data_IF_565737996558
#
_entry.id   IF_565737996558
#
_cell.length_a   1.000
_cell.length_b   1.000
_cell.length_c   1.000
_cell.angle_alpha   90.00
_cell.angle_beta   90.00
_cell.angle_gamma   90.00
#
_symmetry.space_group_name_H-M   'P 1'
#
loop_
_entity.id
_entity.type
_entity.pdbx_description
1 polymer ?
#
# COMPACT_ATOMS: atom_id res chain seq x y z
N UNK A 1 8.24 -6.12 39.29
CA UNK A 1 7.30 -6.25 38.27
C UNK A 1 7.44 -4.80 38.04
N UNK A 2 8.23 -4.21 36.59
CA UNK A 2 8.00 -3.13 35.62
C UNK A 2 6.86 -3.24 34.72
N UNK A 3 5.97 -2.50 35.36
CA UNK A 3 4.55 -2.08 34.37
C UNK A 3 5.18 -1.62 32.96
N UNK A 4 6.50 -1.98 31.98
CA UNK A 4 6.43 -1.25 31.14
C UNK A 4 4.95 -0.51 29.70
N UNK A 5 4.91 0.70 30.16
CA UNK A 5 3.96 1.09 29.55
C UNK A 5 3.98 0.44 28.14
N UNK A 6 2.93 0.05 27.43
CA UNK A 6 2.57 -0.50 25.91
C UNK A 6 3.44 0.91 25.26
N UNK A 7 4.48 0.66 24.30
CA UNK A 7 4.74 1.24 23.23
C UNK A 7 4.41 1.67 22.03
N UNK A 8 3.44 1.21 22.02
CA UNK A 8 2.21 0.93 20.45
C UNK A 8 1.26 0.69 20.82
N UNK A 9 0.08 1.27 20.38
CA UNK A 9 -1.48 1.38 21.07
C UNK A 9 -1.88 0.45 20.45
N UNK A 10 -1.94 -0.49 21.30
CA UNK A 10 -2.88 -2.27 21.38
C UNK A 10 -4.25 -2.59 22.28
N UNK A 11 -4.72 -1.06 22.73
CA UNK A 11 -6.14 -0.95 23.12
C UNK A 11 -7.59 -0.45 22.24
N UNK A 12 -6.97 -0.09 21.04
CA UNK A 12 -7.85 0.01 19.66
C UNK A 12 -7.20 -1.07 18.52
N UNK A 13 -8.06 -1.70 17.79
CA UNK A 13 -7.70 -2.49 16.47
C UNK A 13 -7.79 -1.72 15.12
N UNK A 14 -6.53 -1.73 14.41
CA UNK A 14 -6.15 -1.20 13.46
C UNK A 14 -7.44 -1.32 12.31
N UNK A 15 -7.88 -0.51 11.43
CA UNK A 15 -8.50 -0.64 10.25
C UNK A 15 -8.05 -1.27 9.07
N UNK A 16 -8.24 -2.66 8.89
CA UNK A 16 -7.97 -3.56 8.02
C UNK A 16 -7.74 -2.98 6.35
N UNK A 17 -6.50 -3.18 5.61
CA UNK A 17 -6.19 -1.89 4.32
C UNK A 17 -5.80 -3.10 3.67
N UNK A 18 -5.74 -3.06 2.08
CA UNK A 18 -4.47 -4.36 1.05
C UNK A 18 -3.98 -2.96 0.13
N UNK A 19 -2.76 -3.27 0.77
CA UNK A 19 -1.24 -2.92 0.49
C UNK A 19 -1.33 -3.51 -1.09
N UNK A 20 -1.57 -2.76 -2.28
CA UNK A 20 -1.16 -3.49 -3.80
C UNK A 20 0.37 -3.32 -3.91
N UNK A 21 1.26 -2.54 -3.64
CA UNK A 21 2.33 -2.72 -3.23
C UNK A 21 3.12 -3.48 -2.89
N UNK A 22 2.44 -4.35 -1.85
CA UNK A 22 3.13 -5.86 -1.14
C UNK A 22 3.20 -6.79 -1.97
N UNK A 23 2.30 -6.97 -3.09
CA UNK A 23 1.98 -7.82 -3.80
C UNK A 23 3.57 -8.26 -4.49
N UNK A 24 4.12 -9.66 -5.41
CA UNK A 24 4.95 -9.69 -5.38
C UNK A 24 5.29 -9.25 -7.05
N UNK A 25 4.70 -9.51 -8.24
CA UNK A 25 4.26 -8.91 -9.09
C UNK A 25 5.09 -7.68 -9.08
N UNK A 26 4.52 -6.62 -7.93
CA UNK A 26 4.95 -4.97 -7.85
C UNK A 26 6.66 -5.09 -7.31
N UNK A 27 6.86 -5.93 -6.77
CA UNK A 27 8.48 -6.17 -6.27
C UNK A 27 9.11 -6.14 -7.00
N UNK A 28 8.74 -6.89 -8.22
CA UNK A 28 9.69 -7.56 -9.51
C UNK A 28 9.46 -6.43 -10.54
N UNK A 29 8.65 -5.65 -10.70
CA UNK A 29 8.25 -4.45 -11.46
C UNK A 29 9.27 -3.69 -10.92
N UNK A 30 9.35 -3.31 -9.52
CA UNK A 30 10.27 -2.38 -8.86
C UNK A 30 11.95 -2.68 -9.36
N UNK A 31 12.59 -3.53 -8.99
CA UNK A 31 13.66 -4.61 -9.50
C UNK A 31 13.92 -4.20 -10.78
N UNK A 32 12.99 -4.35 -11.64
CA UNK A 32 13.26 -3.84 -13.09
C UNK A 32 13.60 -2.97 -13.40
N UNK A 33 12.98 -2.22 -13.28
CA UNK A 33 13.12 -0.51 -13.42
C UNK A 33 14.65 -0.44 -13.02
N UNK A 34 14.91 -1.05 -11.81
CA UNK A 34 16.61 -0.46 -11.73
C UNK A 34 17.48 -1.78 -11.86
N UNK A 35 16.83 -2.66 -12.76
CA UNK A 35 18.06 -3.39 -13.46
C UNK A 35 18.53 -4.32 -12.94
N UNK A 36 17.78 -4.75 -11.65
CA UNK A 36 17.94 -6.05 -11.25
C UNK A 36 17.44 -7.10 -10.90
N UNK A 37 17.56 -8.07 -11.43
CA UNK A 37 17.11 -9.35 -11.25
C UNK A 37 16.21 -9.46 -9.99
N UNK A 38 14.70 -9.60 -10.54
CA UNK A 38 14.02 -10.61 -9.59
C UNK A 38 13.85 -11.74 -8.93
N UNK A 39 13.59 -12.29 -7.73
CA UNK A 39 13.59 -13.94 -6.92
C UNK A 39 12.93 -14.65 -8.13
N UNK A 40 13.40 -15.74 -8.34
CA UNK A 40 13.27 -16.60 -9.29
C UNK A 40 11.62 -17.27 -8.80
N UNK A 41 10.78 -17.41 -9.29
CA UNK A 41 9.49 -18.25 -9.04
C UNK A 41 9.05 -19.56 -9.69
N UNK A 42 10.24 -20.21 -9.95
CA UNK A 42 9.44 -21.58 -11.18
C UNK A 42 9.21 -22.17 -10.14
N UNK A 43 8.89 -22.86 -8.92
CA UNK A 43 8.35 -23.38 -8.19
C UNK A 43 7.66 -23.11 -6.43
N UNK A 44 7.21 -21.78 -7.38
CA UNK A 44 6.37 -21.15 -6.19
C UNK A 44 7.61 -19.71 -5.18
N UNK A 45 6.79 -19.08 -4.41
CA UNK A 45 7.73 -18.45 -3.35
C UNK A 45 7.06 -18.74 -2.23
N UNK A 46 8.19 -17.57 -1.36
CA UNK A 46 7.54 -17.73 0.04
C UNK A 46 7.80 -16.03 0.24
N UNK A 47 6.83 -15.58 1.45
CA UNK A 47 6.12 -13.90 1.16
C UNK A 47 5.81 -13.84 2.58
N UNK A 48 6.61 -12.86 3.46
CA UNK A 48 6.26 -13.03 5.07
C UNK A 48 5.84 -11.01 5.22
N UNK A 49 4.76 -11.18 5.85
CA UNK A 49 4.62 -9.69 6.23
C UNK A 49 4.43 -9.42 7.84
N UNK A 50 5.70 -8.32 8.38
CA UNK A 50 5.63 -8.21 9.42
C UNK A 50 5.06 -6.72 10.03
N UNK A 51 4.22 -6.94 10.87
CA UNK A 51 3.11 -6.36 11.35
C UNK A 51 1.54 -6.02 10.39
N UNK A 52 1.48 -7.41 10.33
CA UNK A 52 0.13 -7.68 8.96
C UNK A 52 -0.94 -7.69 9.73
N UNK A 53 -1.03 -6.77 10.49
CA UNK A 53 -2.72 -6.16 11.64
C UNK A 53 -3.27 -7.56 10.88
N UNK A 54 -5.12 -7.10 10.99
CA UNK A 54 -6.04 -8.10 10.89
C UNK A 54 -5.61 -8.76 9.75
N UNK A 55 -4.37 -8.78 8.23
CA UNK A 55 -3.85 -9.55 7.84
C UNK A 55 -4.82 -9.69 6.49
N UNK A 56 -5.43 -8.75 6.15
CA UNK A 56 -6.28 -8.23 4.64
C UNK A 56 -5.31 -8.38 3.44
N UNK A 57 -3.88 -7.84 3.48
CA UNK A 57 -3.06 -7.88 2.08
C UNK A 57 -2.65 -9.40 2.79
N UNK A 58 -1.97 -9.86 3.45
CA UNK A 58 -1.86 -11.85 3.39
C UNK A 58 -2.65 -13.04 2.63
N UNK A 59 -4.16 -12.12 3.26
CA UNK A 59 -5.10 -13.26 3.32
C UNK A 59 -5.48 -13.20 1.46
N UNK A 60 -5.51 -11.76 1.09
CA UNK A 60 -5.44 -11.31 -0.77
C UNK A 60 -4.56 -12.23 -1.25
N UNK A 61 -3.26 -11.96 -1.13
CA UNK A 61 -2.30 -12.21 -1.91
C UNK A 61 -2.04 -14.18 -1.76
N UNK A 62 -2.33 -14.71 -0.50
CA UNK A 62 -2.57 -16.21 -0.64
C UNK A 62 -3.85 -16.30 -1.39
N UNK A 63 -4.89 -16.32 -1.37
CA UNK A 63 -5.64 -17.06 -1.92
C UNK A 63 -5.83 -16.60 -3.30
N UNK A 64 -5.34 -15.54 -4.04
CA UNK A 64 -4.63 -15.43 -5.13
C UNK A 64 -3.40 -15.79 -6.02
N UNK A 65 -2.63 -16.66 -4.99
CA UNK A 65 -1.29 -16.82 -5.73
C UNK A 65 -0.80 -18.47 -5.00
N UNK A 66 -2.29 -19.25 -5.42
CA UNK A 66 -1.93 -20.54 -4.56
C UNK A 66 -0.83 -21.52 -4.78
N UNK A 67 0.64 -21.26 -5.63
CA UNK A 67 1.63 -21.40 -5.31
C UNK A 67 3.03 -21.23 -4.78
N UNK A 68 2.11 -19.87 -3.68
CA UNK A 68 3.08 -19.22 -3.28
C UNK A 68 2.71 -19.69 -1.37
N UNK A 69 3.63 -19.30 -0.87
CA UNK A 69 3.36 -19.94 1.20
C UNK A 69 3.52 -18.39 1.03
N UNK A 70 2.96 -17.89 2.22
CA UNK A 70 2.24 -16.74 3.00
C UNK A 70 2.40 -16.67 4.70
N UNK A 71 2.96 -15.79 5.07
CA UNK A 71 3.50 -15.80 6.41
C UNK A 71 3.16 -14.46 6.87
N UNK A 72 1.91 -14.39 8.12
CA UNK A 72 1.72 -12.58 8.79
C UNK A 72 2.49 -13.12 9.81
N UNK A 73 3.30 -11.77 10.68
CA UNK A 73 3.62 -11.64 12.06
C UNK A 73 2.64 -10.31 12.69
N UNK A 74 2.03 -10.79 13.65
CA UNK A 74 1.49 -9.72 14.26
C UNK A 74 1.29 -9.37 15.64
N UNK A 75 2.21 -8.23 16.31
CA UNK A 75 2.10 -8.46 17.93
C UNK A 75 0.66 -8.34 18.56
N UNK A 76 -0.63 -8.20 18.31
CA UNK A 76 -1.74 -8.15 18.59
C UNK A 76 -2.48 -9.78 18.27
N UNK A 77 -2.48 -10.22 19.64
CA UNK A 77 -3.30 -11.77 19.46
C UNK A 77 -4.60 -11.26 18.84
N UNK A 78 -5.12 -10.34 19.35
CA UNK A 78 -6.68 -10.21 18.18
C UNK A 78 -6.81 -9.80 16.90
N UNK A 79 -5.54 -9.26 16.57
CA UNK A 79 -5.59 -8.87 14.64
C UNK A 79 -5.17 -10.55 13.98
N UNK A 80 -4.14 -11.31 14.99
CA UNK A 80 -4.01 -12.80 14.10
C UNK A 80 -5.21 -13.36 14.58
N UNK A 81 -6.03 -13.26 15.42
CA UNK A 81 -7.62 -14.01 15.37
C UNK A 81 -8.65 -13.57 14.35
N UNK A 82 -8.55 -12.40 13.97
CA UNK A 82 -9.20 -12.06 13.12
C UNK A 82 -8.38 -12.45 11.57
N UNK A 83 -7.74 -12.20 11.67
CA UNK A 83 -6.76 -12.92 10.34
C UNK A 83 -7.15 -14.45 10.28
N UNK A 84 -6.92 -15.08 11.55
CA UNK A 84 -6.78 -16.51 10.79
C UNK A 84 -8.56 -16.81 10.85
N UNK A 85 -9.46 -15.78 10.85
CA UNK A 85 -10.95 -16.40 11.13
C UNK A 85 -11.12 -15.91 9.16
N UNK A 86 -10.77 -15.12 8.87
CA UNK A 86 -10.71 -14.58 7.73
C UNK A 86 -10.04 -15.75 6.83
N UNK A 87 -9.14 -15.97 7.34
CA UNK A 87 -8.43 -17.02 6.15
C UNK A 87 -8.97 -18.66 5.54
N UNK A 88 -9.68 -19.04 7.34
CA UNK A 88 -10.31 -19.98 7.11
C UNK A 88 -11.58 -20.31 7.02
N UNK A 89 -12.65 -18.87 6.93
CA UNK A 89 -13.87 -18.78 6.38
C UNK A 89 -13.61 -18.85 4.36
N UNK A 90 -12.39 -18.47 4.34
CA UNK A 90 -11.70 -18.12 2.59
C UNK A 90 -11.40 -19.32 2.16
N UNK A 91 -11.33 -20.57 3.21
CA UNK A 91 -10.37 -21.65 2.70
C UNK A 91 -9.03 -21.62 2.05
N UNK A 92 -8.30 -20.71 2.59
CA UNK A 92 -7.17 -20.15 2.64
C UNK A 92 -6.06 -21.12 2.96
N UNK A 93 -5.32 -21.84 2.37
CA UNK A 93 -4.68 -23.22 3.22
C UNK A 93 -3.10 -22.46 3.07
N UNK A 94 -2.35 -21.80 2.19
CA UNK A 94 -1.25 -21.51 2.14
C UNK A 94 -0.48 -20.49 3.09
N UNK A 95 -1.62 -19.62 3.63
CA UNK A 95 -1.33 -18.26 5.09
C UNK A 95 -1.10 -19.55 6.64
N UNK A 96 -0.05 -18.84 7.45
CA UNK A 96 0.27 -19.40 8.02
C UNK A 96 0.13 -17.92 8.88
N UNK A 97 -0.28 -17.58 10.18
CA UNK A 97 -0.18 -16.38 11.30
C UNK A 97 0.33 -16.61 12.29
N UNK A 98 1.13 -16.05 13.00
CA UNK A 98 1.98 -16.20 14.30
C UNK A 98 1.62 -14.54 15.04
N UNK A 99 0.79 -15.02 16.19
CA UNK A 99 0.98 -13.76 17.49
C UNK A 99 2.32 -13.62 18.52
N UNK A 100 3.23 -12.88 17.92
CA UNK A 100 4.44 -12.67 18.25
C UNK A 100 5.23 -11.17 18.24
N UNK A 101 5.92 -10.86 18.95
CA UNK A 101 6.85 -10.18 18.50
C UNK A 101 7.97 -10.64 17.56
N UNK A 102 8.59 -9.80 17.31
CA UNK A 102 9.69 -9.98 15.86
C UNK A 102 11.07 -10.35 16.52
N UNK A 103 11.11 -10.38 18.22
CA UNK A 103 12.24 -11.22 18.54
C UNK A 103 12.16 -12.79 18.82
N UNK A 104 10.76 -13.22 18.88
CA UNK A 104 9.96 -14.49 19.03
C UNK A 104 10.14 -14.86 17.72
N UNK A 105 9.18 -13.77 16.92
CA UNK A 105 9.27 -14.53 15.34
C UNK A 105 11.09 -14.91 14.57
N UNK A 106 11.89 -14.29 15.42
CA UNK A 106 13.08 -14.48 14.62
C UNK A 106 13.84 -15.60 14.92
N UNK A 107 13.22 -16.46 16.19
CA UNK A 107 13.75 -17.91 16.75
C UNK A 107 12.71 -18.75 16.15
N UNK A 108 11.54 -18.46 15.55
CA UNK A 108 10.44 -19.78 15.02
C UNK A 108 11.34 -20.15 13.54
N UNK A 109 10.75 -21.52 13.78
CA UNK A 109 11.62 -22.11 12.56
C UNK A 109 11.43 -22.04 11.32
N UNK A 110 10.93 -20.44 11.02
CA UNK A 110 10.54 -19.93 9.51
C UNK A 110 11.47 -20.28 8.66
N UNK A 111 10.87 -20.64 7.08
CA UNK A 111 11.44 -20.79 5.91
C UNK A 111 12.38 -19.38 5.69
N UNK A 112 13.86 -19.45 4.62
CA UNK A 112 13.96 -18.18 3.82
C UNK A 112 12.99 -17.57 3.21
N UNK A 113 12.63 -16.44 3.32
CA UNK A 113 11.37 -16.00 2.01
C UNK A 113 11.91 -14.60 1.18
N UNK A 114 11.17 -15.02 0.00
CA UNK A 114 11.99 -14.24 -1.33
C UNK A 114 11.20 -12.72 -1.21
N UNK A 115 10.54 -12.70 -0.37
CA UNK A 115 9.70 -11.22 -0.12
C UNK A 115 9.41 -10.70 1.08
N UNK A 116 10.03 -10.00 1.80
CA UNK A 116 10.02 -9.33 2.95
C UNK A 116 8.75 -7.96 2.61
N UNK A 117 7.79 -8.12 3.80
CA UNK A 117 6.85 -6.59 3.86
C UNK A 117 6.91 -6.28 5.21
N UNK A 118 7.46 -4.75 5.65
CA UNK A 118 7.01 -4.25 6.82
C UNK A 118 6.11 -3.01 6.18
N UNK A 119 5.45 -2.76 6.07
CA UNK A 119 4.18 -1.74 6.11
C UNK A 119 3.72 -1.36 7.21
N UNK A 120 3.98 0.46 7.38
CA UNK A 120 3.21 1.13 8.23
C UNK A 120 3.77 0.36 9.22
N UNK A 121 5.41 0.08 9.82
CA UNK A 121 5.98 -0.33 10.60
C UNK A 121 6.94 0.30 11.50
N UNK A 122 8.47 0.59 10.40
CA UNK A 122 9.00 1.13 10.53
C UNK A 122 9.44 2.40 11.58
N UNK A 123 8.11 3.26 11.31
CA UNK A 123 8.28 4.78 12.50
C UNK A 123 7.50 4.59 13.20
N UNK A 124 7.06 3.78 13.90
CA UNK A 124 5.93 2.90 15.09
C UNK A 124 6.48 2.19 15.62
N UNK A 125 7.86 1.96 15.86
CA UNK A 125 8.20 0.98 16.61
C UNK A 125 9.89 1.78 16.92
N UNK A 126 9.95 1.44 18.51
CA UNK A 126 11.43 2.29 18.78
C UNK A 126 12.87 2.10 18.30
N UNK A 127 13.86 2.28 18.76
CA UNK A 127 15.42 1.89 18.18
C UNK A 127 15.28 0.44 18.04
N UNK A 128 15.13 -0.27 18.98
CA UNK A 128 15.46 -1.49 19.80
C UNK A 128 14.73 -2.31 18.96
N UNK A 129 13.31 -2.69 18.74
CA UNK A 129 12.40 -2.96 18.07
C UNK A 129 12.83 -2.90 16.37
N UNK A 130 13.46 -1.64 15.81
CA UNK A 130 13.98 -1.87 14.34
C UNK A 130 14.90 -2.59 14.76
N UNK A 131 16.06 -2.62 15.50
CA UNK A 131 16.92 -3.71 15.09
C UNK A 131 16.94 -5.14 15.48
N UNK A 132 15.58 -5.31 15.82
CA UNK A 132 14.86 -6.51 16.33
C UNK A 132 14.30 -6.91 15.05
N UNK A 133 13.31 -6.35 14.23
CA UNK A 133 12.80 -6.59 12.80
C UNK A 133 14.37 -6.27 11.83
N UNK A 134 15.56 -5.71 11.83
CA UNK A 134 16.54 -6.03 10.78
C UNK A 134 17.06 -7.32 11.13
N UNK A 135 17.08 -7.87 12.43
CA UNK A 135 17.74 -9.16 12.67
C UNK A 135 16.73 -10.17 12.46
N UNK A 136 15.43 -10.19 12.12
CA UNK A 136 14.64 -11.11 11.44
C UNK A 136 14.32 -11.22 10.31
N UNK A 137 15.22 -10.05 9.36
CA UNK A 137 15.05 -10.00 8.19
C UNK A 137 16.38 -10.45 7.59
N UNK A 138 17.57 -9.85 8.33
CA UNK A 138 18.46 -11.04 8.28
C UNK A 138 19.00 -12.32 8.12
N UNK A 139 18.08 -12.91 9.11
CA UNK A 139 17.84 -14.21 9.25
C UNK A 139 17.16 -14.86 8.20
N UNK A 140 16.23 -14.26 7.83
CA UNK A 140 15.38 -14.96 7.08
C UNK A 140 14.63 -14.11 5.35
N UNK A 141 15.68 -13.76 5.38
CA UNK A 141 15.51 -13.35 3.88
C UNK A 141 16.32 -14.04 2.70
N UNK A 142 16.15 -14.59 2.06
CA UNK A 142 16.58 -15.71 1.04
C UNK A 142 17.68 -14.33 0.15
N UNK A 143 19.06 -15.45 -0.61
CA UNK A 143 19.61 -14.87 -1.18
C UNK A 143 18.79 -14.21 -2.51
N UNK A 144 19.29 -12.83 -3.16
CA UNK A 144 18.37 -12.10 -3.92
C UNK A 144 16.52 -11.79 -3.61
N UNK A 145 16.47 -12.14 -2.02
CA UNK A 145 15.05 -11.69 -1.81
C UNK A 145 14.72 -9.99 -1.82
N UNK A 146 13.84 -10.04 -1.94
CA UNK A 146 13.14 -8.78 -1.32
C UNK A 146 12.51 -8.07 -0.25
N UNK A 147 13.19 -6.82 -0.12
CA UNK A 147 12.13 -5.93 1.30
C UNK A 147 11.55 -4.86 1.09
N UNK A 148 10.20 -4.88 1.44
CA UNK A 148 9.85 -3.35 0.89
C UNK A 148 9.25 -2.58 2.74
N UNK A 149 9.89 -1.55 2.88
CA UNK A 149 9.92 -0.99 4.14
C UNK A 149 8.81 0.49 3.58
N UNK A 150 7.74 0.63 4.05
CA UNK A 150 7.02 2.04 4.71
C UNK A 150 7.40 2.68 5.88
N UNK A 151 7.43 3.82 5.64
CA UNK A 151 8.11 4.93 7.09
C UNK A 151 7.25 6.46 6.68
N UNK A 152 7.20 7.30 7.91
CA UNK A 152 6.85 8.39 7.53
C UNK A 152 8.08 8.95 7.53
N UNK A 153 8.42 10.01 6.67
CA UNK A 153 9.55 10.40 6.50
C UNK A 153 9.76 12.15 6.39
N UNK A 154 11.11 12.33 6.75
CA UNK A 154 11.31 13.52 6.88
C UNK A 154 12.20 14.29 5.91
N UNK A 155 11.81 15.50 5.25
CA UNK A 155 11.31 16.78 6.04
C UNK A 155 9.88 16.67 5.88
N UNK A 156 9.19 16.07 4.86
CA UNK A 156 7.51 16.30 4.83
C UNK A 156 6.81 16.67 6.73
N UNK A 157 7.57 15.55 7.58
CA UNK A 157 6.61 16.07 8.45
C UNK A 157 7.11 16.89 9.97
N UNK A 158 8.45 17.89 9.34
CA UNK A 158 9.05 18.63 10.22
C UNK A 158 8.32 19.72 10.82
N UNK A 159 7.09 20.27 10.09
CA UNK A 159 6.12 21.17 10.41
C UNK A 159 4.97 20.57 11.22
N UNK A 160 4.89 19.16 11.00
CA UNK A 160 3.64 18.54 11.83
C UNK A 160 4.19 18.13 13.65
N UNK A 161 5.11 17.77 13.44
CA UNK A 161 5.71 16.98 15.02
C UNK A 161 5.37 18.14 15.60
N UNK A 162 5.11 19.40 16.12
CA UNK A 162 4.57 19.75 17.18
C UNK A 162 3.13 19.74 17.73
N UNK A 163 2.59 19.50 16.58
CA UNK A 163 1.00 19.13 16.41
C UNK A 163 0.87 17.60 17.18
N UNK A 164 1.64 16.25 16.32
CA UNK A 164 1.48 14.88 17.11
C UNK A 164 1.85 15.51 18.34
N UNK A 165 3.09 15.68 18.72
CA UNK A 165 3.77 15.45 20.13
C UNK A 165 3.24 16.12 21.31
N UNK A 166 1.87 17.26 20.60
CA UNK A 166 1.29 18.22 21.55
C UNK A 166 0.00 16.78 21.47
N UNK A 167 -0.67 16.44 20.64
CA UNK A 167 -1.72 15.27 20.69
C UNK A 167 -1.15 14.61 21.65
N UNK A 168 0.03 13.97 21.47
CA UNK A 168 0.28 12.63 22.50
C UNK A 168 0.11 13.34 24.46
N UNK A 169 0.67 14.51 24.31
CA UNK A 169 0.85 15.11 25.68
C UNK A 169 -0.51 15.05 26.19
N UNK A 170 -1.63 15.76 25.31
CA UNK A 170 -2.91 16.06 26.13
C UNK A 170 -3.46 14.66 26.14
N UNK A 171 -3.34 14.33 25.28
CA UNK A 171 -4.31 12.52 25.19
C UNK A 171 -3.56 11.78 26.72
N UNK A 172 -2.53 11.97 27.47
CA UNK A 172 -1.86 11.26 28.39
C UNK A 172 -2.60 12.02 29.88
N UNK A 173 -3.58 13.01 29.46
CA UNK A 173 -4.17 13.68 30.67
C UNK A 173 -5.51 13.10 30.50
N UNK A 174 -5.81 12.09 29.43
CA UNK A 174 -7.11 12.37 29.44
C UNK A 174 -7.59 10.49 29.86
N UNK A 175 -8.63 9.95 30.30
CA UNK A 175 -9.28 8.74 30.72
C UNK A 175 -10.13 7.84 29.82
N UNK A 176 -9.65 6.52 29.59
CA UNK A 176 -10.71 5.96 28.82
C UNK A 176 -9.65 5.38 27.85
N UNK A 177 -9.84 4.63 26.44
CA UNK A 177 -9.23 3.90 25.75
C UNK A 177 -9.07 4.96 24.82
N UNK A 178 -8.18 4.29 23.73
CA UNK A 178 -6.97 5.60 23.02
C UNK A 178 -7.66 6.32 22.11
N UNK A 179 -9.11 6.06 21.38
CA UNK A 179 -9.92 6.54 20.98
C UNK A 179 -10.74 7.74 21.62
N UNK A 180 -11.20 7.64 22.73
CA UNK A 180 -11.44 8.27 23.99
C UNK A 180 -10.58 9.46 24.02
N UNK A 181 -9.50 9.10 24.43
CA UNK A 181 -8.36 10.07 24.91
C UNK A 181 -7.86 11.11 23.52
N UNK A 182 -7.59 10.23 22.56
CA UNK A 182 -7.67 11.24 21.67
C UNK A 182 -8.65 12.17 21.16
N UNK A 183 -9.66 12.06 21.08
CA UNK A 183 -11.38 12.81 20.93
C UNK A 183 -10.95 13.94 22.31
N UNK A 184 -10.64 13.36 23.15
CA UNK A 184 -10.25 14.73 24.40
C UNK A 184 -9.14 15.91 24.21
N UNK A 185 -8.25 15.18 23.65
CA UNK A 185 -7.24 15.60 23.04
C UNK A 185 -7.11 16.68 21.59
N UNK A 186 -7.85 15.94 20.97
CA UNK A 186 -8.99 16.96 19.69
C UNK A 186 -9.23 18.09 19.84
N UNK A 187 -10.29 18.03 21.16
CA UNK A 187 -11.13 19.01 21.56
C UNK A 187 -10.77 20.24 21.99
N UNK A 188 -8.81 19.90 23.01
CA UNK A 188 -8.51 20.62 23.43
C UNK A 188 -7.62 21.34 22.11
N UNK A 189 -7.21 20.77 21.41
CA UNK A 189 -6.52 21.66 20.04
C UNK A 189 -7.27 22.27 19.30
N UNK A 190 -8.93 21.84 19.01
CA UNK A 190 -9.71 22.66 18.86
C UNK A 190 -9.88 24.11 19.50
N UNK A 191 -10.07 24.08 20.91
CA UNK A 191 -9.89 25.67 21.45
C UNK A 191 -8.97 25.93 21.73
N UNK A 192 -7.66 25.38 21.83
CA UNK A 192 -6.05 26.60 21.68
C UNK A 192 -6.63 26.58 19.94
N UNK A 193 -6.27 26.18 19.07
CA UNK A 193 -6.26 26.74 17.59
C UNK A 193 -7.35 28.06 17.26
N UNK A 194 -8.34 28.33 18.25
CA UNK A 194 -9.18 29.04 18.19
C UNK A 194 -9.26 29.77 19.10
N UNK A 195 -8.35 29.71 19.98
CA UNK A 195 -7.49 30.82 20.45
C UNK A 195 -6.46 31.49 20.19
N UNK A 196 -5.74 31.19 19.07
CA UNK A 196 -4.64 31.80 17.99
C UNK A 196 -3.37 31.11 18.82
N UNK A 197 -3.50 29.59 18.69
CA UNK A 197 -1.86 29.13 19.03
C UNK A 197 -1.28 29.39 17.83
N UNK A 198 -0.50 29.83 17.42
CA UNK A 198 0.21 29.77 16.31
C UNK A 198 0.74 28.92 15.53
N UNK A 199 1.81 28.18 16.41
CA UNK A 199 2.31 26.54 16.00
C UNK A 199 1.24 25.75 15.39
N UNK A 200 -0.23 25.58 16.39
CA UNK A 200 -1.09 24.94 15.61
C UNK A 200 -1.97 25.55 14.64
N UNK A 201 -2.17 26.80 13.91
CA UNK A 201 -2.63 26.95 13.24
C UNK A 201 -1.30 27.56 11.52
N UNK A 202 -0.29 27.20 12.30
CA UNK A 202 0.81 26.47 10.89
C UNK A 202 0.84 25.25 10.69
N UNK A 203 0.34 24.60 11.80
CA UNK A 203 0.40 23.14 11.43
C UNK A 203 -0.56 22.50 10.30
N UNK A 204 -0.29 21.98 8.68
CA UNK A 204 -0.32 21.75 7.45
C UNK A 204 -1.96 20.51 7.81
N UNK A 205 -1.51 20.06 8.69
CA UNK A 205 -2.44 18.72 9.63
C UNK A 205 -3.53 18.97 10.53
N UNK A 206 -3.24 20.19 11.26
CA UNK A 206 -4.23 20.77 12.15
C UNK A 206 -5.24 21.71 10.86
N UNK A 207 -4.76 21.96 10.19
CA UNK A 207 -5.71 23.34 9.10
C UNK A 207 -6.52 22.01 7.97
N UNK A 208 -5.70 20.76 7.90
CA UNK A 208 -6.65 19.72 6.56
C UNK A 208 -7.67 19.10 7.43
N UNK A 209 -6.80 18.47 8.34
CA UNK A 209 -7.67 17.22 8.96
C UNK A 209 -8.28 17.56 10.32
N UNK A 210 -8.65 18.68 10.98
CA UNK A 210 -8.76 19.13 12.30
C UNK A 210 -9.91 20.01 11.93
N UNK A 211 -9.71 21.05 11.26
CA UNK A 211 -10.68 22.02 10.58
C UNK A 211 -11.79 21.91 9.99
N UNK A 212 -11.34 20.92 8.75
CA UNK A 212 -12.56 20.29 7.90
C UNK A 212 -13.33 18.96 8.53
N UNK A 213 -14.20 18.92 8.46
CA UNK A 213 -15.31 17.83 8.84
C UNK A 213 -14.97 16.41 8.35
N UNK A 214 -14.17 15.44 8.86
CA UNK A 214 -13.81 13.93 9.34
C UNK A 214 -14.99 13.44 8.83
N UNK A 215 -15.39 13.20 7.57
CA UNK A 215 -16.63 12.51 7.15
C UNK A 215 -16.11 10.64 6.96
N UNK A 216 -14.91 10.49 6.82
CA UNK A 216 -14.28 9.24 6.07
C UNK A 216 -13.31 8.95 6.34
N UNK A 217 -12.75 9.00 8.00
CA UNK A 217 -11.49 8.67 8.30
C UNK A 217 -12.01 8.00 10.23
N UNK A 218 -12.00 6.56 10.56
CA UNK A 218 -12.27 6.00 11.51
C UNK A 218 -11.65 6.84 12.34
N UNK A 219 -12.28 6.92 13.98
CA UNK A 219 -11.13 7.30 15.10
C UNK A 219 -10.58 6.49 15.46
N UNK A 220 -10.50 5.32 15.59
CA UNK A 220 -9.00 4.33 15.63
C UNK A 220 -7.94 4.30 14.83
N UNK A 221 -7.93 5.18 13.26
CA UNK A 221 -6.89 5.36 12.59
C UNK A 221 -5.78 6.41 12.97
N UNK A 222 -7.04 7.64 13.65
CA UNK A 222 -6.01 8.75 14.74
C UNK A 222 -5.38 8.59 15.83
N UNK A 223 -5.77 7.50 16.60
CA UNK A 223 -5.29 6.93 17.55
C UNK A 223 -3.56 6.24 17.31
N UNK A 224 -3.92 5.12 16.72
CA UNK A 224 -3.03 4.83 15.73
C UNK A 224 -1.80 5.62 15.74
N UNK A 225 -1.91 6.75 14.74
CA UNK A 225 -1.03 7.83 13.85
C UNK A 225 -0.72 8.76 14.94
N UNK A 226 -1.35 8.94 16.03
CA UNK A 226 -1.01 10.13 16.72
C UNK A 226 -0.69 9.77 18.34
N UNK A 227 -1.02 8.61 18.55
CA UNK A 227 -0.46 8.55 19.92
C UNK A 227 0.41 7.34 20.60
N UNK A 228 0.90 6.62 19.53
CA UNK A 228 2.12 5.97 19.25
C UNK A 228 3.24 6.78 20.47
N UNK A 229 3.56 6.12 21.54
CA UNK A 229 4.91 7.19 21.99
C UNK A 229 6.21 6.35 21.03
N UNK A 230 6.41 5.66 20.38
CA UNK A 230 7.75 5.42 19.54
C UNK A 230 7.46 6.06 18.29
N UNK A 231 6.48 6.50 17.82
CA UNK A 231 6.37 7.34 16.32
C UNK A 231 7.55 8.19 15.84
N UNK A 232 8.06 7.83 14.66
CA UNK A 232 9.37 8.41 14.83
C UNK A 232 9.19 9.06 13.21
N UNK A 233 9.05 9.67 12.67
CA UNK A 233 9.60 10.05 11.10
C UNK A 233 10.99 10.01 10.90
N UNK A 234 11.48 8.87 9.94
CA UNK A 234 12.84 9.24 9.75
C UNK A 234 13.78 10.11 8.33
N UNK A 235 14.65 9.82 8.30
CA UNK A 235 14.91 10.59 6.65
C UNK A 235 16.22 9.27 6.25
N UNK A 236 15.81 9.40 4.72
CA UNK A 236 15.84 8.00 3.96
C UNK A 236 17.18 8.00 4.33
N UNK A 237 18.19 8.77 4.29
CA UNK A 237 20.10 8.21 4.80
C UNK A 237 20.17 7.37 5.97
N UNK A 238 18.98 7.57 7.31
CA UNK A 238 18.90 6.86 8.11
C UNK A 238 18.33 5.42 8.13
N UNK A 239 17.68 5.49 7.37
CA UNK A 239 16.51 3.70 6.95
C UNK A 239 17.77 2.96 6.43
N UNK A 240 18.38 3.69 5.07
CA UNK A 240 19.53 2.94 3.89
C UNK A 240 20.82 2.74 5.13
N UNK A 241 21.20 3.74 5.75
CA UNK A 241 22.67 2.97 6.74
C UNK A 241 21.85 2.19 7.66
N UNK A 242 20.51 2.10 8.19
CA UNK A 242 20.34 0.95 9.13
C UNK A 242 20.27 -0.50 8.43
N UNK A 243 19.56 -0.41 7.39
CA UNK A 243 19.17 -1.69 6.39
C UNK A 243 20.81 -2.12 6.02
N UNK A 244 21.93 -1.32 5.79
CA UNK A 244 23.00 -1.52 4.94
C UNK A 244 23.88 -2.52 6.04
N UNK A 245 23.46 -2.46 7.01
CA UNK A 245 24.04 -3.11 8.30
C UNK A 245 23.63 -4.50 8.30
N UNK A 246 22.77 -5.06 7.50
CA UNK A 246 22.22 -6.30 7.24
C UNK A 246 22.36 -6.45 5.43
N UNK A 247 23.68 -6.08 4.84
CA UNK A 247 23.48 -6.34 3.70
C UNK A 247 22.72 -5.65 2.32
N UNK A 248 21.27 -5.03 3.07
CA UNK A 248 20.20 -4.89 2.15
C UNK A 248 20.90 -3.26 1.27
N UNK A 249 20.58 -3.53 -0.12
CA UNK A 249 20.70 -2.27 -0.95
C UNK A 249 19.69 -1.62 -1.58
N UNK A 250 19.03 -0.58 -1.62
CA UNK A 250 18.01 0.07 -1.89
C UNK A 250 17.91 -0.37 -3.43
N UNK A 251 16.76 -0.67 -3.97
CA UNK A 251 16.41 -0.96 -5.29
C UNK A 251 15.85 0.29 -5.97
N UNK A 252 14.73 0.71 -5.47
CA UNK A 252 13.89 1.56 -6.12
C UNK A 252 12.86 2.01 -5.13
N UNK A 253 11.83 2.87 -5.69
CA UNK A 253 10.24 3.04 -4.77
C UNK A 253 9.22 2.57 -5.34
N UNK A 254 8.77 1.77 -4.30
CA UNK A 254 7.19 0.93 -4.75
C UNK A 254 6.16 2.34 -5.17
N UNK A 255 6.88 3.60 -5.06
CA UNK A 255 5.72 4.61 -5.53
C UNK A 255 6.41 4.77 -6.63
N UNK A 256 5.57 3.72 -7.76
CA UNK A 256 6.53 3.96 -9.26
C UNK A 256 6.73 5.25 -9.67
N UNK A 257 5.70 6.20 -9.88
CA UNK A 257 6.43 7.72 -10.36
C UNK A 257 7.85 8.36 -9.69
N UNK A 258 8.07 7.95 -8.42
CA UNK A 258 9.13 8.32 -7.84
C UNK A 258 10.20 7.78 -8.59
N UNK A 259 10.21 6.99 -8.75
CA UNK A 259 11.32 6.21 -9.70
C UNK A 259 12.11 7.21 -11.24
N UNK A 260 11.24 8.00 -11.60
CA UNK A 260 11.22 8.69 -12.56
C UNK A 260 11.56 10.41 -12.52
N UNK A 261 13.06 10.94 -12.16
CA UNK A 261 12.69 12.10 -11.68
C UNK A 261 12.18 13.03 -12.61
N UNK A 262 12.45 12.97 -14.14
CA UNK A 262 11.63 13.31 -14.50
C UNK A 262 9.93 14.04 -14.96
N UNK A 263 9.53 13.02 -14.17
CA UNK A 263 8.07 12.51 -13.62
C UNK A 263 7.62 13.70 -12.18
N UNK A 264 8.70 13.62 -11.33
CA UNK A 264 8.37 14.36 -10.22
C UNK A 264 9.17 15.56 -9.99
N UNK A 265 10.71 16.04 -10.86
CA UNK A 265 11.00 16.85 -10.52
C UNK A 265 11.00 18.12 -11.62
N UNK A 266 11.15 19.24 -11.43
CA UNK A 266 11.22 20.06 -12.19
C UNK A 266 12.88 20.20 -12.95
N UNK A 267 13.03 20.99 -13.71
CA UNK A 267 14.40 20.72 -14.69
C UNK A 267 15.62 21.18 -13.83
N UNK A 268 15.05 22.32 -13.40
CA UNK A 268 16.22 23.15 -12.43
C UNK A 268 16.41 22.44 -11.37
N UNK A 269 15.11 21.51 -10.46
CA UNK A 269 15.67 20.44 -9.44
C UNK A 269 16.35 19.51 -10.13
N UNK A 270 16.40 19.02 -11.02
CA UNK A 270 17.09 17.90 -11.63
C UNK A 270 18.57 18.44 -12.15
N UNK A 271 18.80 19.50 -12.37
CA UNK A 271 20.45 20.01 -13.03
C UNK A 271 21.28 19.95 -11.44
N UNK A 272 19.96 20.60 -10.53
CA UNK A 272 20.80 20.57 -9.03
C UNK A 272 21.30 19.56 -8.35
N UNK A 273 20.49 18.30 -8.60
CA UNK A 273 20.88 16.67 -8.22
C UNK A 273 21.88 16.57 -8.75
N UNK A 274 21.86 16.96 -10.38
CA UNK A 274 23.19 16.25 -11.23
C UNK A 274 24.59 16.36 -10.34
N UNK A 275 24.36 17.62 -9.57
CA UNK A 275 25.90 17.97 -8.72
C UNK A 275 26.14 17.23 -8.19
N UNK A 276 25.32 16.72 -7.48
CA UNK A 276 25.56 15.36 -6.28
C UNK A 276 26.17 14.39 -6.17
N UNK A 277 26.98 13.77 -6.01
CA UNK A 277 27.71 12.42 -6.18
C UNK A 277 27.48 11.48 -5.32
N UNK A 278 27.21 11.80 -4.42
CA UNK A 278 27.32 10.86 -3.33
C UNK A 278 25.18 9.98 -3.34
N UNK A 279 25.36 8.82 -3.43
CA UNK A 279 24.07 8.37 -3.94
C UNK A 279 22.93 9.02 -2.69
N UNK A 280 22.80 8.44 -1.44
CA UNK A 280 22.41 8.76 -0.30
C UNK A 280 21.69 10.42 0.15
N UNK A 281 23.06 11.28 -0.33
CA UNK A 281 23.03 12.65 0.14
C UNK A 281 21.83 13.34 -1.27
N UNK A 282 22.05 12.16 -2.64
CA UNK A 282 21.29 12.96 -3.27
C UNK A 282 19.95 12.85 -3.60
N UNK A 283 19.69 11.05 -2.74
CA UNK A 283 18.26 11.21 -2.36
C UNK A 283 17.66 11.81 -1.14
N UNK A 284 18.40 12.44 -0.33
CA UNK A 284 18.02 12.93 1.32
C UNK A 284 17.62 14.13 0.01
N UNK A 285 18.29 15.17 -0.81
CA UNK A 285 18.04 16.29 -1.53
C UNK A 285 17.04 16.17 -2.23
N UNK A 286 16.45 15.18 -2.52
CA UNK A 286 15.60 14.49 -3.56
C UNK A 286 14.25 15.01 -2.88
N UNK A 287 14.23 14.54 -1.45
CA UNK A 287 13.05 14.18 -0.35
C UNK A 287 12.83 16.01 0.05
N UNK A 288 13.33 16.81 0.40
CA UNK A 288 13.43 18.08 0.28
C UNK A 288 13.00 18.53 -0.86
N UNK A 289 13.05 18.16 -2.42
CA UNK A 289 12.34 19.06 -3.46
C UNK A 289 11.22 18.03 -3.42
N UNK A 290 10.93 17.35 -3.27
CA UNK A 290 9.54 16.36 -3.11
C UNK A 290 8.78 16.63 -1.88
N UNK A 291 9.32 17.62 -0.58
CA UNK A 291 8.44 17.49 0.39
C UNK A 291 8.33 16.35 0.83
N UNK A 292 8.82 15.03 0.85
CA UNK A 292 8.49 13.82 1.27
C UNK A 292 8.00 13.94 2.88
N UNK A 293 6.78 13.03 2.82
CA UNK A 293 6.31 12.45 4.08
C UNK A 293 5.90 11.28 4.33
N UNK A 294 6.02 10.46 3.28
CA UNK A 294 5.79 8.87 3.46
C UNK A 294 6.42 8.19 2.22
N UNK A 295 7.35 7.15 2.53
CA UNK A 295 8.27 6.62 1.94
C UNK A 295 7.48 5.32 1.86
N UNK A 296 7.76 4.23 0.27
CA UNK A 296 7.50 3.15 0.24
C UNK A 296 8.70 2.62 -0.87
N UNK A 297 10.02 2.03 0.17
CA UNK A 297 11.61 1.50 -0.82
C UNK A 297 10.91 0.18 -0.35
N UNK A 298 11.55 -0.21 -1.54
CA UNK A 298 12.41 -1.46 -2.23
C UNK A 298 14.41 -2.05 -1.90
N UNK A 299 14.31 -2.52 -0.81
CA UNK A 299 15.60 -3.06 -1.36
C UNK A 299 15.68 -4.08 -1.02
N UNK A 300 17.07 -4.61 -1.61
CA UNK A 300 17.68 -6.25 -2.07
C UNK A 300 18.54 -6.58 -1.55
N UNK A 301 18.86 -7.90 -1.09
CA UNK A 301 19.90 -8.65 -0.85
C UNK A 301 20.51 -9.66 -2.20
N UNK A 302 21.95 -9.12 -2.54
CA UNK A 302 22.91 -9.68 -3.03
C UNK A 302 22.27 -9.16 -4.15
N UNK A 303 21.94 -8.52 -5.14
CA UNK A 303 21.42 -7.95 -6.51
C UNK A 303 21.92 -7.80 -7.69
N UNK A 304 21.34 -8.69 -8.40
CA UNK A 304 22.05 -9.47 -9.51
C UNK A 304 21.61 -8.97 -10.93
N UNK A 305 22.53 -7.62 -11.37
CA UNK A 305 22.42 -6.81 -12.78
C UNK A 305 21.62 -7.44 -13.83
N UNK A 306 20.69 -6.82 -14.56
CA UNK A 306 20.72 -7.25 -15.42
C UNK A 306 20.50 -6.51 -16.56
N UNK A 307 21.18 -6.96 -17.87
CA UNK A 307 21.45 -6.02 -19.42
C UNK A 307 20.18 -5.36 -19.99
N UNK A 308 20.11 -4.03 -20.21
CA UNK A 308 18.92 -3.57 -20.60
C UNK A 308 18.18 -4.19 -21.69
N UNK A 309 18.86 -4.74 -22.99
CA UNK A 309 17.89 -5.79 -23.68
C UNK A 309 17.03 -6.74 -22.82
N UNK A 310 17.21 -7.25 -21.92
CA UNK A 310 16.85 -8.47 -20.82
C UNK A 310 15.83 -7.67 -20.24
N UNK A 311 16.21 -6.83 -19.38
CA UNK A 311 15.27 -5.46 -18.74
C UNK A 311 13.89 -5.58 -19.51
N UNK A 312 14.37 -4.89 -20.86
CA UNK A 312 12.80 -4.79 -21.59
C UNK A 312 12.32 -5.65 -21.86
N UNK A 313 12.88 -6.80 -22.56
CA UNK A 313 12.37 -7.92 -22.20
C UNK A 313 11.44 -8.47 -21.26
N UNK A 314 11.56 -8.60 -20.32
CA UNK A 314 11.55 -8.72 -18.86
C UNK A 314 10.38 -7.91 -18.83
N UNK A 315 10.31 -6.63 -18.61
CA UNK A 315 9.10 -5.54 -18.69
C UNK A 315 7.96 -6.25 -19.19
N UNK A 316 7.90 -5.91 -20.76
CA UNK A 316 7.12 -6.79 -21.53
C UNK A 316 6.37 -7.58 -21.15
N UNK A 317 7.26 -8.85 -20.57
CA UNK A 317 6.69 -10.46 -20.23
C UNK A 317 5.80 -9.80 -19.20
N UNK A 318 5.80 -8.41 -18.35
CA UNK A 318 5.50 -8.29 -17.10
C UNK A 318 3.99 -8.51 -17.47
N UNK A 319 2.87 -8.90 -16.59
CA UNK A 319 1.65 -8.97 -16.99
C UNK A 319 0.79 -7.76 -16.06
N UNK A 320 0.06 -7.02 -16.81
CA UNK A 320 -0.35 -5.54 -15.97
C UNK A 320 -2.15 -5.62 -15.96
N UNK A 321 -2.57 -4.94 -15.46
CA UNK A 321 -4.14 -4.71 -15.28
C UNK A 321 -4.22 -3.25 -15.42
N UNK A 322 -5.69 -2.69 -16.19
CA UNK A 322 -6.23 -1.92 -15.72
C UNK A 322 -6.83 -1.29 -14.39
N UNK A 323 -6.36 -0.45 -13.92
CA UNK A 323 -7.38 0.29 -12.22
C UNK A 323 -8.28 0.72 -12.63
N UNK A 324 -8.88 1.06 -13.99
CA UNK A 324 -10.00 1.35 -13.92
C UNK A 324 -10.57 1.22 -15.19
N UNK A 325 -11.76 1.58 -15.94
CA UNK A 325 -12.16 1.11 -17.05
C UNK A 325 -11.45 2.03 -18.03
N UNK A 326 -11.38 1.43 -19.11
CA UNK A 326 -10.40 2.16 -20.49
C UNK A 326 -10.99 3.61 -21.22
N UNK A 327 -12.08 3.53 -20.86
CA UNK A 327 -13.16 5.08 -21.48
C UNK A 327 -13.01 6.42 -20.39
N UNK A 328 -12.21 6.04 -19.26
CA UNK A 328 -11.76 6.65 -18.17
C UNK A 328 -10.85 7.27 -17.85
N UNK A 329 -9.55 6.65 -19.24
CA UNK A 329 -8.25 6.61 -18.83
C UNK A 329 -7.78 8.29 -19.18
N UNK A 330 -6.88 9.03 -18.12
CA UNK A 330 -6.54 10.29 -18.57
C UNK A 330 -5.04 10.02 -18.95
N UNK A 331 -4.19 10.31 -20.00
CA UNK A 331 -3.18 10.51 -20.52
C UNK A 331 -2.13 11.62 -20.26
N UNK A 332 -2.79 12.32 -18.79
CA UNK A 332 -1.99 13.16 -18.17
C UNK A 332 -1.76 12.83 -16.84
N UNK A 333 -0.95 13.13 -16.09
CA UNK A 333 -0.75 12.73 -14.48
C UNK A 333 -0.46 14.17 -14.13
N UNK A 334 -0.95 14.90 -13.25
CA UNK A 334 -0.58 16.42 -12.65
C UNK A 334 0.52 15.71 -11.87
N UNK A 335 1.53 16.45 -11.21
CA UNK A 335 2.38 16.48 -10.38
C UNK A 335 2.87 17.77 -9.63
N UNK A 336 4.20 17.46 -8.98
CA UNK A 336 4.50 18.47 -8.09
C UNK A 336 5.38 19.56 -9.32
N UNK A 337 5.92 18.88 -10.37
CA UNK A 337 6.53 19.82 -11.15
C UNK A 337 5.77 20.33 -12.51
N UNK A 338 4.98 20.32 -12.47
CA UNK A 338 3.20 19.98 -13.54
C UNK A 338 2.89 18.80 -13.97
N UNK A 339 2.19 19.08 -15.21
CA UNK A 339 1.74 17.86 -16.00
C UNK A 339 2.33 17.00 -16.90
N UNK A 340 2.64 15.76 -16.61
CA UNK A 340 3.22 15.01 -17.43
C UNK A 340 2.83 14.26 -18.46
N UNK A 341 2.40 14.47 -19.62
CA UNK A 341 1.58 14.27 -20.99
C UNK A 341 2.35 13.02 -21.28
N UNK A 342 1.62 11.49 -21.21
CA UNK A 342 1.86 10.57 -22.27
C UNK A 342 0.87 9.55 -23.45
N UNK A 343 0.32 10.93 -24.27
CA UNK A 343 -1.00 10.46 -24.49
C UNK A 343 0.13 10.34 -25.94
N UNK A 344 0.25 8.94 -26.51
CA UNK A 344 0.68 8.67 -27.63
C UNK A 344 0.24 7.32 -28.10
N UNK A 345 0.27 7.17 -29.23
CA UNK A 345 -0.01 5.51 -29.89
C UNK A 345 0.06 4.59 -28.85
N UNK A 346 1.49 3.98 -28.77
CA UNK A 346 1.78 2.87 -27.66
C UNK A 346 0.81 3.22 -26.54
N UNK A 347 0.60 4.04 -25.45
CA UNK A 347 -0.19 4.09 -24.20
C UNK A 347 -1.82 4.09 -25.10
N UNK A 348 -2.13 4.41 -26.00
CA UNK A 348 -3.76 3.98 -25.86
C UNK A 348 -3.69 2.93 -26.65
N UNK A 349 -2.83 1.77 -27.15
CA UNK A 349 -2.81 0.49 -27.82
C UNK A 349 -2.86 -0.38 -26.68
N UNK A 350 -1.94 -0.09 -26.20
CA UNK A 350 -2.24 -0.49 -24.44
C UNK A 350 -3.05 -0.40 -23.16
N UNK A 351 -3.49 0.59 -23.32
CA UNK A 351 -5.16 0.50 -23.05
C UNK A 351 -6.28 -0.51 -23.53
N UNK A 352 -6.33 -0.15 -24.93
CA UNK A 352 -7.26 -0.95 -25.65
C UNK A 352 -6.84 -2.45 -25.59
N UNK A 353 -5.65 -2.74 -25.24
CA UNK A 353 -5.26 -4.25 -25.18
C UNK A 353 -5.89 -4.58 -24.06
N UNK A 354 -5.11 -3.76 -23.04
CA UNK A 354 -6.40 -4.42 -21.28
C UNK A 354 -7.04 -4.01 -21.20
N UNK A 355 -8.03 -3.48 -21.80
CA UNK A 355 -9.40 -3.30 -21.49
C UNK A 355 -9.80 -4.73 -22.01
N UNK A 356 -9.54 -5.54 -22.42
CA UNK A 356 -10.15 -7.21 -22.29
C UNK A 356 -9.51 -8.01 -21.14
N UNK A 357 -8.85 -7.53 -20.10
CA UNK A 357 -8.39 -7.66 -19.16
C UNK A 357 -6.70 -7.89 -18.70
N UNK A 358 -6.00 -8.77 -17.90
CA UNK A 358 -4.80 -8.41 -17.61
C UNK A 358 -4.15 -9.04 -18.81
N UNK A 359 -2.94 -8.58 -19.40
CA UNK A 359 -2.21 -9.45 -20.17
C UNK A 359 -0.71 -8.35 -20.08
N UNK A 360 -0.18 -9.62 -21.05
CA UNK A 360 1.46 -9.33 -21.28
C UNK A 360 1.70 -8.45 -22.27
N UNK A 361 2.44 -7.91 -22.55
CA UNK A 361 3.03 -6.67 -23.61
C UNK A 361 4.19 -7.46 -24.84
N UNK A 362 4.19 -8.53 -24.53
CA UNK A 362 5.14 -9.21 -25.41
C UNK A 362 4.84 -9.22 -26.61
N UNK A 363 3.21 -9.32 -27.44
CA UNK A 363 3.13 -9.08 -28.36
C UNK A 363 2.65 -7.85 -29.25
N UNK A 364 2.70 -6.85 -28.37
CA UNK A 364 2.86 -5.43 -28.98
C UNK A 364 3.71 -5.04 -29.96
N UNK A 365 2.94 -4.55 -31.26
CA UNK A 365 3.49 -3.92 -32.33
C UNK A 365 4.09 -2.70 -32.02
N UNK A 366 5.65 -2.57 -32.70
CA UNK A 366 6.39 -0.91 -32.22
C UNK A 366 7.66 -1.37 -31.74
N UNK A 367 7.72 -0.09 -31.50
CA UNK A 367 9.59 0.14 -30.84
C UNK A 367 9.31 -0.38 -29.56
N UNK A 368 9.94 -1.40 -29.30
CA UNK A 368 9.97 -2.11 -27.71
C UNK A 368 10.44 -1.02 -26.92
N UNK A 369 11.35 -0.13 -27.15
CA UNK A 369 11.79 1.32 -26.26
C UNK A 369 9.90 2.21 -26.21
N UNK A 370 9.26 2.36 -27.16
CA UNK A 370 8.52 3.15 -27.04
C UNK A 370 7.08 2.45 -26.26
N UNK A 371 7.04 1.18 -26.22
CA UNK A 371 5.60 0.40 -25.26
C UNK A 371 6.33 0.09 -23.90
N UNK A 372 7.22 0.45 -23.62
CA UNK A 372 8.07 0.14 -22.21
C UNK A 372 7.70 1.51 -21.49
N UNK A 373 8.36 2.39 -22.52
CA UNK A 373 8.12 3.89 -22.04
C UNK A 373 6.95 4.03 -21.66
N UNK A 374 6.12 3.76 -22.38
CA UNK A 374 4.64 4.09 -22.36
C UNK A 374 3.62 3.48 -21.19
N UNK A 375 4.33 1.99 -21.60
CA UNK A 375 3.64 1.05 -19.93
C UNK A 375 3.90 1.60 -18.84
N UNK A 376 5.19 2.36 -18.36
CA UNK A 376 6.22 2.67 -16.99
C UNK A 376 5.79 3.81 -16.44
N UNK A 377 4.72 5.07 -18.05
CA UNK A 377 4.27 6.14 -17.87
C UNK A 377 3.10 5.81 -17.07
N UNK A 378 2.13 5.33 -17.82
CA UNK A 378 0.86 4.59 -17.17
C UNK A 378 0.60 3.59 -15.82
N UNK A 379 1.99 2.91 -15.61
CA UNK A 379 1.87 2.26 -14.14
C UNK A 379 2.77 3.35 -13.08
N UNK A 380 3.81 4.60 -13.47
CA UNK A 380 3.58 5.15 -12.45
C UNK A 380 2.40 6.60 -12.12
N UNK A 381 1.47 6.97 -13.36
CA UNK A 381 0.54 7.53 -13.65
C UNK A 381 -0.88 6.41 -12.85
N UNK A 382 -0.64 5.32 -12.04
CA UNK A 382 -1.82 4.04 -11.77
C UNK A 382 -2.95 3.99 -12.68
N UNK A 383 -2.68 3.98 -13.71
CA UNK A 383 -3.58 3.86 -14.60
C UNK A 383 -3.67 2.24 -14.94
N UNK A 384 -2.59 1.77 -14.75
CA UNK A 384 -2.15 0.35 -14.99
C UNK A 384 -1.34 -0.06 -13.72
N UNK A 385 -1.45 -1.83 -13.28
CA UNK A 385 -0.81 -2.31 -12.03
C UNK A 385 -0.07 -3.71 -12.38
N UNK A 386 1.35 -3.78 -12.37
CA UNK A 386 1.55 -4.96 -12.43
C UNK A 386 0.58 -6.36 -11.76
N UNK A 387 0.95 -7.61 -12.30
CA UNK A 387 -0.25 -8.34 -11.75
C UNK A 387 0.61 -9.75 -12.04
N UNK A 388 -0.44 -10.49 -10.85
CA UNK A 388 0.34 -12.31 -10.75
C UNK A 388 -0.27 -12.74 -12.37
N UNK A 389 0.61 -13.74 -12.89
CA UNK A 389 0.28 -14.50 -14.07
C UNK A 389 -0.48 -15.48 -13.75
N UNK A 390 -1.04 -15.84 -12.49
CA UNK A 390 -2.51 -16.79 -12.37
C UNK A 390 -3.47 -16.56 -11.88
N UNK A 391 -4.68 -17.21 -12.02
CA UNK A 391 -5.84 -16.84 -11.76
C UNK A 391 -6.45 -17.35 -10.34
N UNK A 392 -5.58 -17.27 -9.20
CA UNK A 392 -6.09 -17.75 -8.39
C UNK A 392 -7.57 -17.72 -7.25
N UNK A 393 -8.59 -18.71 -6.93
CA UNK A 393 -9.54 -18.37 -6.44
C UNK A 393 -9.96 -17.40 -5.67
N UNK A 394 -10.61 -16.37 -6.35
CA UNK A 394 -10.99 -14.66 -5.14
C UNK A 394 -12.05 -15.35 -4.60
N UNK A 395 -12.78 -15.69 -5.41
CA UNK A 395 -14.56 -16.02 -5.04
C UNK A 395 -14.78 -16.12 -3.18
N UNK A 396 -13.90 -17.39 -2.85
CA UNK A 396 -14.54 -17.86 -1.69
C UNK A 396 -13.74 -16.62 -0.42
N UNK A 397 -12.80 -15.93 -0.89
CA UNK A 397 -12.20 -14.74 -0.12
C UNK A 397 -13.33 -13.38 0.02
N UNK A 398 -13.52 -13.22 -1.33
CA UNK A 398 -14.68 -12.56 -1.48
C UNK A 398 -15.65 -12.44 -1.05
N UNK A 399 -16.11 -13.55 -1.08
CA UNK A 399 -17.63 -13.87 0.05
C UNK A 399 -17.30 -13.53 1.24
N UNK A 400 -16.29 -14.12 1.81
CA UNK A 400 -15.84 -13.73 3.44
C UNK A 400 -15.90 -12.30 4.02
N UNK A 401 -14.83 -11.97 2.85
CA UNK A 401 -15.04 -10.70 3.19
C UNK A 401 -16.77 -9.60 3.15
N UNK A 402 -17.44 -10.12 2.33
CA UNK A 402 -18.78 -9.40 2.76
C UNK A 402 -19.39 -9.59 3.77
N UNK A 403 -19.25 -10.38 4.66
CA UNK A 403 -19.52 -10.78 6.17
C UNK A 403 -19.12 -9.86 6.64
N UNK A 404 -18.04 -9.66 6.49
CA UNK A 404 -17.24 -8.19 7.49
C UNK A 404 -17.97 -7.04 8.01
N UNK A 405 -18.19 -6.70 9.20
CA UNK A 405 -18.91 -5.68 9.46
C UNK A 405 -17.61 -4.33 8.97
N UNK A 406 -18.28 -3.36 7.98
CA UNK A 406 -18.01 -2.50 7.08
C UNK A 406 -18.35 -1.07 7.66
N UNK A 407 -19.29 -0.64 8.80
CA UNK A 407 -19.63 0.58 9.09
C UNK A 407 -18.31 1.16 10.06
N UNK A 408 -16.80 0.17 10.27
CA UNK A 408 -16.40 1.14 10.89
C UNK A 408 -15.02 1.15 10.05
N UNK A 409 -15.44 0.55 8.72
CA UNK A 409 -14.00 1.04 7.38
C UNK A 409 -14.31 1.62 6.32
N UNK A 410 -13.45 2.44 6.13
CA UNK A 410 -14.32 3.57 4.93
C UNK A 410 -14.02 2.95 3.50
N UNK A 411 -13.47 1.96 3.62
CA UNK A 411 -13.39 0.85 2.21
C UNK A 411 -13.07 -0.34 2.06
N UNK A 412 -13.88 -1.10 1.51
CA UNK A 412 -13.51 -3.08 1.91
C UNK A 412 -12.15 -3.51 0.62
N UNK A 413 -11.88 -4.18 0.53
CA UNK A 413 -11.44 -4.80 -0.48
C UNK A 413 -12.00 -5.46 -1.38
N UNK A 414 -11.17 -5.96 -2.78
CA UNK A 414 -12.46 -7.05 -3.61
C UNK A 414 -10.84 -7.75 -3.95
N UNK A 415 -10.69 -9.20 -3.94
CA UNK A 415 -9.70 -9.89 -4.07
C UNK A 415 -10.10 -9.57 -5.95
N UNK A 416 -8.85 -9.65 -6.62
CA UNK A 416 -9.15 -10.26 -8.13
C UNK A 416 -8.40 -11.48 -8.67
N UNK A 417 -8.59 -12.08 -9.25
CA UNK A 417 -7.93 -13.36 -9.91
C UNK A 417 -6.54 -13.29 -9.78
N UNK A 418 -6.22 -11.96 -10.27
CA UNK A 418 -4.84 -11.63 -11.31
C UNK A 418 -3.61 -11.07 -9.96
N UNK A 419 -4.20 -11.88 -8.75
CA UNK A 419 -3.22 -11.26 -7.28
C UNK A 419 -3.04 -9.95 -7.64
N UNK A 420 -4.11 -9.25 -6.93
CA UNK A 420 -4.48 -7.41 -6.92
C UNK A 420 -5.79 -7.62 -6.10
N UNK A 421 -6.19 -6.43 -5.22
CA UNK A 421 -7.76 -6.17 -5.15
C UNK A 421 -7.88 -4.79 -5.35
N UNK A 422 -9.22 -4.84 -5.64
CA UNK A 422 -9.72 -3.13 -5.93
C UNK A 422 -10.29 -2.77 -4.12
N UNK A 423 -9.74 -1.31 -3.78
CA UNK A 423 -10.51 -0.73 -2.86
C UNK A 423 -11.73 -0.32 -3.11
N UNK A 424 -13.09 -0.74 -2.64
CA UNK A 424 -14.50 -0.04 -2.99
C UNK A 424 -14.62 0.78 -1.62
N UNK A 425 -15.42 2.17 -1.96
CA UNK A 425 -16.00 2.77 -0.56
C UNK A 425 -16.72 2.07 -0.37
N UNK A 426 -17.01 2.22 0.80
CA UNK A 426 -18.32 1.59 2.17
C UNK A 426 -19.52 1.74 1.27
N UNK A 427 -20.23 3.04 1.05
CA UNK A 427 -21.04 3.77 0.25
C UNK A 427 -21.55 3.17 -1.09
N UNK A 428 -20.20 2.86 -1.81
CA UNK A 428 -20.33 1.90 -3.32
C UNK A 428 -20.88 0.38 -2.66
N UNK A 429 -19.95 0.03 -2.12
CA UNK A 429 -20.80 -1.32 -1.25
C UNK A 429 -21.86 -1.47 -1.24
N UNK A 430 -22.11 -0.61 -0.23
CA UNK A 430 -23.72 -0.67 0.53
C UNK A 430 -24.75 -0.42 -1.09
N UNK A 431 -24.53 0.71 -2.16
CA UNK A 431 -25.49 0.53 -3.30
C UNK A 431 -25.48 -0.86 -3.77
N UNK A 432 -24.12 -0.98 -4.00
CA UNK A 432 -24.27 -2.43 -4.56
C UNK A 432 -25.18 -3.65 -4.10
N UNK A 433 -25.01 -3.77 -2.70
CA UNK A 433 -25.91 -4.85 -2.01
C UNK A 433 -27.27 -4.50 -1.73
N UNK A 434 -27.74 -2.62 -1.80
CA UNK A 434 -28.84 -2.80 -1.78
C UNK A 434 -29.96 -3.10 -3.39
N UNK A 435 -29.24 -3.76 -4.09
CA UNK A 435 -29.37 -3.97 -5.35
C UNK A 435 -30.05 -2.98 -6.29
N UNK A 436 -28.73 -1.72 -6.02
CA UNK A 436 -29.12 -0.72 -6.98
C UNK A 436 -27.79 -0.75 -8.56
N UNK A 437 -27.96 -0.34 -9.61
CA UNK A 437 -27.61 -0.48 -11.05
C UNK A 437 -25.93 0.04 -10.87
N UNK A 438 -25.08 -0.66 -11.16
CA UNK A 438 -23.95 -0.17 -11.18
C UNK A 438 -23.76 1.30 -11.94
N UNK A 439 -23.28 2.09 -11.45
CA UNK A 439 -22.65 3.47 -12.44
C UNK A 439 -22.19 2.64 -13.85
N UNK A 440 -22.77 3.91 -14.74
CA UNK A 440 -22.35 3.11 -16.56
C UNK A 440 -20.89 2.59 -16.58
N UNK A 441 -20.19 4.07 -15.86
CA UNK A 441 -18.46 4.08 -15.99
C UNK A 441 -18.16 2.85 -15.51
N UNK A 442 -18.73 2.04 -14.56
CA UNK A 442 -18.37 0.95 -13.40
C UNK A 442 -18.63 -0.25 -14.59
N UNK A 443 -19.87 -0.31 -15.04
CA UNK A 443 -20.54 -1.59 -15.29
C UNK A 443 -19.41 -2.07 -16.87
N UNK A 444 -18.72 -0.83 -17.31
CA UNK A 444 -18.06 -1.52 -18.77
C UNK A 444 -16.83 -1.67 -18.49
N UNK A 445 -16.71 -1.96 -16.55
CA UNK A 445 -14.79 -2.64 -16.94
C UNK A 445 -15.26 -3.95 -16.23
N UNK A 446 -14.33 -4.82 -17.10
CA UNK A 446 -14.36 -6.29 -16.63
C UNK A 446 -13.57 -6.51 -15.19
N UNK A 447 -12.85 -5.57 -14.97
CA UNK A 447 -12.16 -6.32 -13.71
C UNK A 447 -12.84 -5.54 -12.29
N UNK A 448 -13.81 -4.20 -12.45
CA UNK A 448 -14.72 -4.53 -11.59
C UNK A 448 -16.03 -5.59 -11.36
N UNK A 449 -16.36 -5.74 -12.34
CA UNK A 449 -17.63 -6.95 -12.75
C UNK A 449 -17.66 -7.89 -12.33
N UNK A 450 -16.04 -8.74 -12.53
CA UNK A 450 -15.16 -9.76 -11.52
C UNK A 450 -15.16 -9.60 -9.93
N UNK A 451 -14.86 -8.91 -9.79
CA UNK A 451 -14.80 -7.97 -8.41
C UNK A 451 -15.83 -8.43 -7.58
N UNK A 452 -17.08 -7.68 -8.27
CA UNK A 452 -18.39 -7.45 -7.60
C UNK A 452 -19.66 -9.05 -8.04
N UNK A 453 -19.02 -9.56 -8.36
CA UNK A 453 -19.74 -10.78 -9.27
C UNK A 453 -20.33 -11.82 -7.63
N UNK A 454 -20.37 -11.58 -6.63
CA UNK A 454 -20.77 -12.31 -5.50
C UNK A 454 -21.58 -11.38 -4.66
N UNK A 455 -21.49 -10.47 -4.87
CA UNK A 455 -22.63 -8.97 -4.51
C UNK A 455 -24.40 -8.90 -5.05
N UNK A 456 -24.14 -9.36 -6.36
CA UNK A 456 -25.67 -8.85 -6.64
C UNK A 456 -26.38 -10.33 -6.96
N UNK A 457 -26.05 -11.53 -6.38
CA UNK A 457 -26.28 -12.98 -6.12
C UNK A 457 -27.58 -13.55 -5.23
N UNK A 458 -27.58 -12.29 -4.27
CA UNK A 458 -28.31 -12.83 -3.31
C UNK A 458 -29.76 -12.31 -3.01
N UNK A 459 -30.18 -11.98 -4.43
CA UNK A 459 -31.50 -11.74 -4.30
C UNK A 459 -32.43 -12.40 -5.80
N UNK A 460 -33.46 -13.23 -6.31
CA UNK A 460 -34.26 -14.03 -7.09
C UNK A 460 -34.65 -12.17 -7.79
N UNK A 461 -34.59 -12.10 -9.22
CA UNK A 461 -35.20 -11.18 -9.98
C UNK A 461 -36.30 -10.49 -9.51
N UNK A 462 -36.60 -9.78 -8.51
CA UNK A 462 -37.74 -9.35 -8.13
C UNK A 462 -38.46 -8.14 -9.70
N UNK A 463 -39.17 -8.61 -10.52
CA UNK A 463 -40.19 -8.41 -11.40
C UNK A 463 -40.45 -6.97 -11.10
N UNK A 464 -39.60 -5.68 -10.96
CA UNK A 464 -40.22 -4.76 -11.48
C UNK A 464 -40.92 -4.13 -12.53
N UNK A 465 -41.89 -3.72 -12.31
CA UNK A 465 -43.27 -3.55 -13.06
C UNK A 465 -43.16 -2.12 -13.28
N UNK A 466 -43.02 -1.14 -14.34
CA UNK A 466 -42.89 -0.08 -14.16
C UNK A 466 -44.30 0.69 -14.48
N UNK A 467 -44.70 1.55 -13.39
CA UNK A 467 -45.80 2.22 -13.32
C UNK A 467 -45.85 3.30 -14.40
N UNK A 468 -46.03 3.41 -15.09
CA UNK A 468 -46.16 4.64 -16.08
C UNK A 468 -47.58 5.52 -15.01
N UNK A 469 -46.88 6.64 -14.67
CA UNK A 469 -48.00 7.53 -14.27
C UNK A 469 -48.29 8.60 -14.91
N UNK A 470 -49.62 7.96 -15.51
CA UNK A 470 -50.93 9.06 -16.25
C UNK A 470 -50.82 10.45 -15.96
N UNK A 471 -50.05 11.23 -16.42
CA UNK A 471 -50.72 12.58 -15.92
C UNK A 471 -52.26 13.42 -16.37
N UNK A 472 -52.88 13.86 -15.25
CA UNK A 472 -54.07 14.47 -15.62
C UNK A 472 -53.81 15.55 -15.16
#
# INVERSE_FOLDING_TARGET
MSSSTPRYVTDVTYTPTFTAAAAPAWFDLVALLSAVEPPARRTGFSWCELGCGQGMTAAILAATHPTGRFHGIDLMPEHIAAARRLARRAGIANLTLHACDFAKAARLGLPRFDYIVAHGVYSWIDPRARETLRHFIDRHLAPGGQVYISYNAMPGWAADLPFQYLTYALAKQAAGDSIAKFGAAEATLRRLGAAGARSLNNSPIFRRELAKHRKHVAPAYFAHEYLAPAWQPLYVTEVRAELATIGLVPVGSAMLRNNFDSFVLRQAEREALDEIAEPDLRELIRDYFLHTRFRRDVFCRDPAPIGGREQRRRILGHRFALTGPAGSVSYAMPTAAGTVHFDNEAARRIVALLAGGPQTLHEMKGAAHDVVASALALAAAGIIRPVAPSDGPAAALNAALDEIDTEAAPFTARALPCGTALLLEAALRRHLRDGHRLPRRLAAWPGFLASTAGIARNESPVSIKSKRGTRS
#
